data_IF_551413898051
#
_entry.id   IF_551413898051
#
_cell.length_a   1.000
_cell.length_b   1.000
_cell.length_c   1.000
_cell.angle_alpha   90.00
_cell.angle_beta   90.00
_cell.angle_gamma   90.00
#
_symmetry.space_group_name_H-M   'P 1'
#
loop_
_entity.id
_entity.type
_entity.pdbx_description
1 polymer ?
#
# COMPACT_ATOMS: atom_id res chain seq x y z
N UNK A 1 0.43 22.68 -1.22
CA UNK A 1 1.47 21.78 -0.85
C UNK A 1 0.85 21.07 -2.03
N UNK A 2 1.46 20.44 -3.24
CA UNK A 2 1.09 19.34 -3.99
C UNK A 2 1.72 18.33 -3.39
N UNK A 3 0.31 17.42 -3.67
CA UNK A 3 0.60 15.80 -3.42
C UNK A 3 0.90 14.48 -4.44
N UNK A 4 1.28 13.77 -4.10
CA UNK A 4 1.71 12.47 -5.54
C UNK A 4 1.59 11.12 -4.53
N UNK A 5 1.42 10.46 -5.32
CA UNK A 5 0.58 9.04 -4.23
C UNK A 5 1.90 8.24 -4.87
N UNK A 6 2.95 7.25 -4.34
CA UNK A 6 3.23 6.16 -4.85
C UNK A 6 2.44 4.51 -4.34
N UNK A 7 2.22 4.06 -5.01
CA UNK A 7 1.57 2.51 -4.70
C UNK A 7 2.45 1.58 -5.33
N UNK A 8 2.51 0.56 -4.23
CA UNK A 8 3.06 -0.83 -4.45
C UNK A 8 2.03 -2.19 -3.86
N UNK A 9 2.14 -3.39 -4.76
CA UNK A 9 1.33 -4.46 -4.57
C UNK A 9 2.78 -5.95 -3.87
N UNK A 10 2.52 -5.52 -2.97
CA UNK A 10 3.23 -7.16 -2.73
C UNK A 10 2.68 -8.63 -2.33
N UNK A 11 3.16 -9.52 -2.39
CA UNK A 11 2.87 -10.81 -2.52
C UNK A 11 3.80 -11.65 -1.70
N UNK A 12 3.34 -12.29 -0.50
CA UNK A 12 4.33 -13.44 -0.06
C UNK A 12 4.49 -13.08 1.62
N UNK A 13 4.70 -13.50 2.55
CA UNK A 13 5.24 -13.27 3.84
C UNK A 13 6.55 -12.51 4.14
N UNK A 14 7.30 -13.13 3.69
CA UNK A 14 8.97 -13.14 3.68
C UNK A 14 10.23 -13.12 2.80
N UNK A 15 10.49 -12.15 2.41
CA UNK A 15 11.86 -11.46 1.61
C UNK A 15 12.56 -12.47 0.87
N UNK A 16 12.56 -14.21 1.73
CA UNK A 16 13.95 -15.46 1.38
C UNK A 16 12.95 -16.35 0.57
N UNK A 17 11.47 -16.25 1.02
CA UNK A 17 10.93 -17.12 -0.07
C UNK A 17 10.30 -17.16 -1.17
N UNK A 18 9.89 -17.99 -2.39
CA UNK A 18 9.40 -17.69 -3.49
C UNK A 18 8.18 -17.49 -3.18
N UNK A 19 7.33 -16.40 -3.87
CA UNK A 19 6.19 -16.08 -3.90
C UNK A 19 5.21 -16.92 -4.29
N UNK A 20 3.94 -17.63 -3.92
CA UNK A 20 3.04 -18.43 -4.55
C UNK A 20 2.38 -17.49 -5.58
N UNK A 21 2.74 -16.28 -5.65
CA UNK A 21 1.92 -15.74 -6.43
C UNK A 21 2.79 -14.88 -8.00
N UNK A 22 2.80 -15.13 -8.51
CA UNK A 22 4.10 -14.91 -10.02
C UNK A 22 2.89 -13.63 -10.80
N UNK A 23 3.38 -12.45 -10.94
CA UNK A 23 2.87 -11.42 -12.22
C UNK A 23 2.94 -12.09 -13.73
N UNK A 24 1.87 -12.01 -14.15
CA UNK A 24 1.58 -12.19 -15.65
C UNK A 24 1.50 -11.18 -16.53
N UNK A 25 1.31 -9.92 -15.88
CA UNK A 25 0.94 -8.86 -16.49
C UNK A 25 0.50 -7.90 -15.37
N UNK A 26 0.84 -6.33 -15.66
CA UNK A 26 0.17 -5.38 -15.48
C UNK A 26 1.59 -4.88 -14.61
N UNK A 27 2.00 -3.83 -13.72
CA UNK A 27 2.53 -2.94 -13.25
C UNK A 27 2.75 -3.61 -11.46
N UNK A 28 3.06 -3.92 -10.17
CA UNK A 28 2.59 -4.44 -9.31
C UNK A 28 3.19 -2.73 -8.54
N UNK A 29 3.54 -1.92 -9.45
CA UNK A 29 4.01 -0.31 -8.41
C UNK A 29 4.03 0.66 -9.97
N UNK A 30 3.45 1.60 -8.88
CA UNK A 30 3.30 2.81 -9.96
C UNK A 30 3.54 4.27 -8.85
N UNK A 31 3.36 5.35 -9.78
CA UNK A 31 3.32 6.77 -9.05
C UNK A 31 2.29 7.65 -9.84
N UNK A 32 1.30 8.14 -9.10
CA UNK A 32 0.67 9.39 -9.59
C UNK A 32 1.30 10.68 -10.36
N UNK A 33 0.35 11.17 -10.88
CA UNK A 33 0.93 12.39 -11.38
C UNK A 33 0.69 13.61 -9.61
N UNK A 34 1.31 14.53 -9.56
CA UNK A 34 0.56 15.36 -8.78
C UNK A 34 -0.36 15.94 -8.79
N UNK A 35 -1.32 16.27 -7.28
CA UNK A 35 -2.33 16.61 -7.40
C UNK A 35 -2.63 18.03 -6.55
N UNK A 36 -3.33 19.01 -7.01
CA UNK A 36 -3.51 19.91 -6.33
C UNK A 36 -4.84 19.64 -5.51
N UNK A 37 -5.15 20.36 -3.89
CA UNK A 37 -6.38 20.15 -3.15
C UNK A 37 -7.67 21.05 -3.85
N UNK A 38 -8.50 20.01 -3.89
CA UNK A 38 -10.08 19.97 -4.64
C UNK A 38 -10.55 20.99 -3.18
N UNK A 39 -11.92 21.19 -3.43
CA UNK A 39 -13.09 21.43 -2.28
C UNK A 39 -12.81 20.58 -0.89
N UNK A 40 -12.88 20.91 0.33
CA UNK A 40 -12.70 20.09 1.14
C UNK A 40 -11.64 19.58 1.85
N UNK A 41 -10.54 19.93 1.53
CA UNK A 41 -8.94 19.08 1.22
C UNK A 41 -8.74 17.82 0.74
N UNK A 42 -9.97 17.50 -0.12
CA UNK A 42 -10.07 15.97 -0.28
C UNK A 42 -9.03 16.04 -2.07
N UNK A 43 -8.23 15.03 -2.39
CA UNK A 43 -7.26 14.85 -3.44
C UNK A 43 -7.85 13.59 -4.80
N UNK A 44 -8.23 14.34 -5.77
CA UNK A 44 -8.65 13.03 -6.50
C UNK A 44 -7.14 12.64 -7.35
N UNK A 45 -7.02 11.16 -6.87
CA UNK A 45 -6.07 10.77 -8.01
C UNK A 45 -6.63 9.73 -8.68
N UNK A 46 -6.00 9.78 -9.74
CA UNK A 46 -6.81 9.25 -11.20
C UNK A 46 -5.54 8.62 -11.18
N UNK A 47 -5.00 7.31 -10.72
CA UNK A 47 -4.03 6.23 -10.87
C UNK A 47 -4.32 5.26 -10.96
N UNK A 48 -4.18 4.37 -12.11
CA UNK A 48 -4.79 3.08 -12.63
C UNK A 48 -3.94 2.04 -11.15
N UNK A 49 -4.84 0.62 -11.08
CA UNK A 49 -4.09 -0.28 -10.72
C UNK A 49 -4.55 -1.36 -11.88
N UNK A 50 -3.43 -2.27 -12.40
CA UNK A 50 -3.98 -3.38 -13.18
C UNK A 50 -2.57 -4.22 -13.32
N UNK A 51 -3.01 -5.50 -12.42
CA UNK A 51 -2.22 -6.38 -12.22
C UNK A 51 -2.84 -7.77 -12.37
N UNK A 52 -2.35 -8.32 -12.86
CA UNK A 52 -3.01 -10.42 -13.45
C UNK A 52 -1.56 -11.20 -12.69
N UNK A 53 -2.38 -11.68 -11.82
CA UNK A 53 -1.07 -13.26 -11.41
C UNK A 53 -1.90 -14.40 -11.58
N UNK A 54 -0.98 -15.06 -11.54
CA UNK A 54 -1.06 -16.66 -11.43
C UNK A 54 -0.61 -17.10 -9.98
N UNK A 55 -1.73 -17.91 -9.50
CA UNK A 55 -1.69 -18.34 -7.85
C UNK A 55 -1.22 -20.01 -7.84
N UNK A 56 -0.52 -20.23 -7.07
CA UNK A 56 -0.60 -21.55 -6.44
C UNK A 56 -0.70 -22.28 -5.59
N UNK A 57 -1.35 -21.33 -4.38
CA UNK A 57 -1.59 -21.25 -2.85
C UNK A 57 -1.73 -19.78 -2.52
N UNK A 58 -2.60 -19.76 -1.38
CA UNK A 58 -3.59 -18.38 -1.28
C UNK A 58 -2.75 -18.09 -0.04
N UNK A 59 -1.31 -18.47 0.10
CA UNK A 59 -0.19 -18.00 1.03
C UNK A 59 0.55 -16.94 0.74
N UNK A 60 0.37 -15.99 1.67
CA UNK A 60 0.87 -14.75 0.71
C UNK A 60 0.27 -13.70 0.22
N UNK A 61 -0.80 -13.64 0.45
CA UNK A 61 -1.84 -12.92 0.09
C UNK A 61 -1.85 -11.76 -0.39
N UNK A 62 -2.33 -10.93 -1.43
CA UNK A 62 -2.09 -9.51 -1.71
C UNK A 62 -2.08 -8.74 -1.10
N UNK A 63 -1.12 -7.51 -0.29
CA UNK A 63 -1.39 -6.40 0.14
C UNK A 63 -1.28 -5.08 -0.67
N UNK A 64 -1.97 -4.26 -0.70
CA UNK A 64 -1.20 -2.82 -1.21
C UNK A 64 -1.07 -1.76 -0.24
N UNK A 65 0.25 -1.28 -0.58
CA UNK A 65 0.68 -0.37 0.15
C UNK A 65 0.82 1.37 -0.69
N UNK A 66 0.81 2.17 0.15
CA UNK A 66 1.01 3.46 -0.57
C UNK A 66 1.95 4.31 0.33
N UNK A 67 2.81 5.53 -0.47
CA UNK A 67 3.48 6.41 0.05
C UNK A 67 3.01 7.81 -0.54
N UNK A 68 2.21 8.78 0.54
CA UNK A 68 1.78 10.26 0.08
C UNK A 68 3.36 10.66 0.30
N UNK A 69 3.67 11.50 -0.93
CA UNK A 69 4.36 12.22 -0.81
C UNK A 69 3.89 14.23 -0.71
N UNK A 70 4.40 15.20 -0.31
CA UNK A 70 4.17 16.12 -0.90
C UNK A 70 5.80 16.75 -1.21
N UNK A 71 5.09 17.68 -2.45
CA UNK A 71 6.01 18.63 -2.89
C UNK A 71 6.18 20.05 -2.53
N UNK A 72 7.15 20.47 -2.62
CA UNK A 72 7.43 22.10 -1.73
C UNK A 72 7.53 22.49 -3.09
N UNK A 73 7.19 24.07 -2.94
CA UNK A 73 7.32 24.64 -4.23
C UNK A 73 8.98 25.19 -4.56
N UNK A 74 9.79 24.60 -3.60
CA UNK A 74 11.53 24.38 -4.12
C UNK A 74 11.38 22.85 -4.90
N UNK A 75 10.47 22.68 -5.30
CA UNK A 75 10.87 21.05 -5.66
C UNK A 75 10.73 20.05 -4.85
N UNK A 76 11.35 20.50 -3.71
CA UNK A 76 11.63 19.45 -2.92
C UNK A 76 10.43 18.42 -2.51
N UNK A 77 10.76 16.92 -2.46
CA UNK A 77 9.74 16.04 -2.32
C UNK A 77 9.72 15.27 -0.75
N UNK A 78 8.62 15.68 -0.32
CA UNK A 78 8.73 15.27 1.52
C UNK A 78 7.90 14.08 1.76
N UNK A 79 8.19 12.91 2.31
CA UNK A 79 7.01 11.83 2.85
C UNK A 79 6.28 12.83 4.01
N UNK A 80 5.27 12.37 3.68
CA UNK A 80 3.46 12.73 4.25
C UNK A 80 3.34 12.03 5.07
N UNK A 81 3.41 10.35 4.22
CA UNK A 81 2.38 9.44 4.90
C UNK A 81 3.15 7.68 4.53
N UNK A 82 2.63 6.85 5.56
CA UNK A 82 2.80 5.65 4.90
C UNK A 82 1.39 4.58 4.96
N UNK A 83 1.01 4.09 4.40
CA UNK A 83 -0.27 2.92 4.58
C UNK A 83 -0.73 1.96 3.96
N UNK A 84 -1.21 0.59 4.27
CA UNK A 84 -1.46 -0.64 3.30
C UNK A 84 -2.99 -0.92 3.91
N UNK A 85 -3.47 -1.80 2.91
CA UNK A 85 -4.77 -2.55 2.68
C UNK A 85 -4.32 -3.95 2.53
N UNK A 86 -4.84 -5.06 2.95
CA UNK A 86 -5.07 -6.17 2.30
C UNK A 86 -6.14 -6.36 1.29
N UNK A 87 -5.85 -7.14 0.39
CA UNK A 87 -6.42 -7.08 -0.57
C UNK A 87 -8.27 -7.86 -0.16
N UNK A 88 -9.34 -7.36 -0.27
CA UNK A 88 -10.29 -8.55 -0.09
C UNK A 88 -10.21 -9.73 -1.04
N UNK A 89 -10.36 -10.93 -0.12
CA UNK A 89 -10.45 -12.26 -0.56
C UNK A 89 -11.03 -12.62 -1.39
N UNK A 90 -12.57 -12.19 -1.42
CA UNK A 90 -13.48 -12.84 -2.66
C UNK A 90 -13.41 -11.77 -3.57
N UNK A 91 -13.99 -12.06 -5.06
CA UNK A 91 -14.24 -11.46 -5.83
C UNK A 91 -15.26 -10.69 -5.95
N UNK A 92 -15.19 -9.23 -6.59
CA UNK A 92 -15.97 -8.08 -7.01
C UNK A 92 -15.34 -6.99 -6.40
N UNK A 93 -16.30 -5.92 -6.59
CA UNK A 93 -15.97 -4.36 -6.46
C UNK A 93 -15.94 -3.85 -4.83
N UNK A 94 -15.41 -3.28 -4.59
CA UNK A 94 -14.72 -2.77 -2.92
C UNK A 94 -14.15 -1.46 -2.98
N UNK A 95 -14.80 -0.76 -1.83
CA UNK A 95 -14.12 0.68 -1.69
C UNK A 95 -13.50 0.62 -0.24
N UNK A 96 -12.02 0.78 -0.65
CA UNK A 96 -11.36 0.44 0.51
C UNK A 96 -10.77 1.84 1.31
N UNK A 97 -10.78 1.40 2.59
CA UNK A 97 -9.55 2.37 3.30
C UNK A 97 -8.49 2.18 3.78
N UNK A 98 -7.54 3.03 3.18
CA UNK A 98 -6.46 2.86 3.56
C UNK A 98 -5.83 4.08 4.88
N UNK A 99 -5.67 3.59 6.09
CA UNK A 99 -5.18 4.52 6.67
C UNK A 99 -3.97 5.06 7.21
N UNK A 100 -3.53 6.28 6.85
CA UNK A 100 -1.98 6.60 6.59
C UNK A 100 -1.58 6.78 7.98
N UNK A 101 -0.06 6.88 8.01
CA UNK A 101 0.83 6.93 9.28
C UNK A 101 1.87 7.41 8.70
N UNK A 102 2.84 8.13 9.69
CA UNK A 102 4.21 8.16 9.52
C UNK A 102 5.21 8.38 11.26
N UNK A 103 6.43 8.21 11.26
CA UNK A 103 7.09 7.85 12.66
C UNK A 103 7.19 9.20 13.10
N UNK A 104 7.31 9.28 13.92
CA UNK A 104 7.62 10.55 14.94
C UNK A 104 8.39 10.70 15.89
N UNK A 105 9.55 11.82 15.93
CA UNK A 105 11.18 11.85 17.27
C UNK A 105 11.79 11.48 16.15
N UNK A 106 13.00 11.90 17.12
CA UNK A 106 14.60 11.65 16.50
C UNK A 106 15.30 9.48 16.50
N UNK A 107 15.36 9.24 15.47
CA UNK A 107 15.81 8.21 14.56
C UNK A 107 17.08 7.76 15.43
N UNK A 108 16.98 7.38 16.67
CA UNK A 108 18.64 6.91 17.02
C UNK A 108 18.65 5.87 17.32
N UNK A 109 17.66 4.46 17.01
CA UNK A 109 17.49 2.77 17.09
C UNK A 109 17.77 2.32 15.48
N UNK A 110 18.48 2.16 14.92
CA UNK A 110 18.53 1.24 13.76
C UNK A 110 17.38 0.46 12.79
N UNK A 111 16.87 1.81 11.78
CA UNK A 111 16.34 1.87 10.67
C UNK A 111 16.99 2.75 9.74
N UNK A 112 18.22 2.34 8.65
CA UNK A 112 18.75 3.39 7.77
C UNK A 112 18.19 4.39 6.81
N UNK A 113 17.81 5.38 7.85
CA UNK A 113 16.93 6.47 7.22
C UNK A 113 18.16 7.39 6.44
N UNK A 114 17.78 6.84 4.60
CA UNK A 114 18.17 8.28 3.70
C UNK A 114 17.65 9.59 4.27
N UNK A 115 18.40 10.44 5.06
CA UNK A 115 17.54 11.76 5.01
C UNK A 115 17.09 12.49 3.63
N UNK A 116 16.10 12.71 3.24
CA UNK A 116 15.66 13.34 2.40
C UNK A 116 14.74 14.23 2.41
N UNK A 117 14.68 15.45 2.71
CA UNK A 117 13.68 16.59 2.90
C UNK A 117 13.45 17.38 4.70
N UNK A 118 14.46 16.39 5.34
CA UNK A 118 14.27 16.78 6.81
C UNK A 118 13.27 15.50 7.65
N UNK A 119 12.53 14.57 7.02
CA UNK A 119 12.17 13.82 7.85
C UNK A 119 12.72 11.94 7.43
N UNK A 120 12.52 11.51 8.69
CA UNK A 120 13.23 9.95 8.43
C UNK A 120 12.10 9.05 7.63
N UNK A 121 12.91 8.93 6.49
CA UNK A 121 12.06 7.62 5.69
C UNK A 121 12.72 6.33 6.58
N UNK A 122 11.59 5.14 5.94
CA UNK A 122 11.47 3.82 6.24
C UNK A 122 11.99 3.36 5.20
N UNK A 123 13.17 3.26 5.45
CA UNK A 123 14.13 2.35 4.63
C UNK A 123 14.01 0.85 3.42
N UNK A 124 12.89 0.08 4.46
CA UNK A 124 12.45 -1.56 4.62
C UNK A 124 11.15 -1.49 4.58
N UNK A 125 10.76 -1.02 2.97
CA UNK A 125 9.31 -0.99 2.64
C UNK A 125 8.07 -2.26 3.43
N UNK A 126 8.95 -3.29 4.03
CA UNK A 126 8.31 -4.06 4.73
C UNK A 126 7.67 -3.36 5.77
N UNK A 127 8.21 -2.79 6.55
CA UNK A 127 7.76 -2.43 7.95
C UNK A 127 6.85 -1.47 7.60
N UNK A 128 6.08 -1.30 6.41
CA UNK A 128 4.66 -0.26 5.46
C UNK A 128 3.45 -1.54 6.10
N UNK A 129 3.90 -2.91 5.87
CA UNK A 129 2.72 -3.80 6.01
C UNK A 129 2.95 -5.33 6.44
N UNK A 130 4.30 -5.06 7.42
CA UNK A 130 4.44 -6.34 8.02
C UNK A 130 4.74 -5.54 9.55
N UNK A 131 3.29 -5.77 10.74
CA UNK A 131 3.22 -5.61 12.29
C UNK A 131 5.09 -5.86 12.52
N UNK A 132 5.41 -6.84 12.55
CA UNK A 132 6.78 -7.38 13.05
C UNK A 132 7.85 -6.18 13.73
N UNK A 133 8.06 -4.91 12.87
CA UNK A 133 8.85 -4.17 13.21
C UNK A 133 8.12 -3.15 13.13
N UNK A 134 6.89 -2.60 13.17
CA UNK A 134 5.60 -1.39 13.18
C UNK A 134 5.90 -1.03 14.84
N UNK A 135 5.46 -2.20 15.32
CA UNK A 135 5.51 -1.78 16.80
C UNK A 135 6.52 -1.17 17.42
N UNK A 136 7.48 -0.87 17.24
CA UNK A 136 8.90 -0.26 17.96
C UNK A 136 8.95 1.11 17.49
N UNK A 137 7.52 1.62 16.27
CA UNK A 137 8.02 2.61 16.26
C UNK A 137 7.13 3.90 16.90
N UNK A 138 7.53 5.01 17.10
CA UNK A 138 6.41 5.63 17.30
C UNK A 138 5.80 6.67 16.19
N UNK A 139 4.32 6.62 16.35
CA UNK A 139 3.60 6.81 15.24
C UNK A 139 2.53 8.03 15.09
N UNK A 140 2.46 8.77 14.29
CA UNK A 140 1.51 9.70 13.70
C UNK A 140 0.48 9.08 12.87
N UNK A 141 -0.83 9.98 12.76
CA UNK A 141 -2.17 9.65 11.90
C UNK A 141 -1.80 10.63 11.16
N UNK A 142 -1.92 10.46 9.08
CA UNK A 142 -1.74 11.27 8.65
C UNK A 142 -2.73 11.55 7.92
N UNK A 143 -3.60 10.84 7.83
CA UNK A 143 -4.89 10.83 6.79
C UNK A 143 -5.72 9.73 6.19
N UNK A 144 -6.21 9.41 5.39
CA UNK A 144 -6.90 8.14 4.66
C UNK A 144 -6.97 8.53 3.05
N UNK A 145 -6.47 7.12 2.71
CA UNK A 145 -6.88 7.28 1.14
C UNK A 145 -7.63 6.04 1.05
N UNK A 146 -8.85 6.91 0.22
CA UNK A 146 -9.87 5.48 -0.67
C UNK A 146 -9.75 4.98 -1.83
N UNK A 147 -9.74 4.04 -2.25
CA UNK A 147 -9.24 3.39 -3.20
C UNK A 147 -10.51 2.57 -3.95
N UNK A 148 -10.58 2.54 -5.23
CA UNK A 148 -11.91 1.96 -5.53
C UNK A 148 -10.86 0.27 -6.22
N UNK A 149 -11.80 -0.93 -6.39
CA UNK A 149 -10.74 -1.99 -6.74
C UNK A 149 -12.00 -2.87 -7.11
N UNK A 150 -11.57 -3.81 -8.27
CA UNK A 150 -12.41 -4.47 -9.21
C UNK A 150 -11.23 -6.05 -8.72
N UNK A 151 -11.87 -6.78 -8.31
CA UNK A 151 -11.56 -7.85 -8.27
C UNK A 151 -11.83 -9.20 -8.96
N UNK A 152 -10.87 -10.07 -9.63
CA UNK A 152 -11.79 -11.06 -10.54
C UNK A 152 -10.64 -12.42 -10.07
N UNK A 153 -11.48 -13.71 -9.71
CA UNK A 153 -10.62 -14.94 -9.77
C UNK A 153 -11.14 -15.51 -10.76
N UNK A 154 -10.06 -16.32 -11.32
CA UNK A 154 -10.27 -17.59 -12.26
C UNK A 154 -10.09 -18.98 -11.61
N UNK A 155 -11.15 -19.54 -12.14
CA UNK A 155 -10.76 -21.25 -11.66
C UNK A 155 -10.68 -21.32 -10.02
N UNK A 156 -10.73 -20.59 -9.10
CA UNK A 156 -10.59 -20.76 -7.66
C UNK A 156 -11.41 -21.73 -7.27
N UNK A 157 -12.70 -22.12 -7.16
CA UNK A 157 -13.59 -22.81 -7.11
C UNK A 157 -13.45 -24.56 -7.45
N UNK A 158 -13.03 -24.48 -8.86
CA UNK A 158 -12.49 -25.90 -9.87
C UNK A 158 -11.00 -26.03 -8.44
N UNK A 159 -10.51 -25.65 -8.30
CA UNK A 159 -9.32 -25.56 -7.29
C UNK A 159 -9.41 -26.00 -5.65
N UNK A 160 -11.14 -25.85 -5.36
CA UNK A 160 -11.17 -26.33 -3.61
C UNK A 160 -10.98 -24.59 -2.83
N UNK A 161 -10.80 -24.03 -3.52
CA UNK A 161 -11.10 -22.40 -2.56
C UNK A 161 -12.62 -22.03 -2.97
N UNK A 162 -12.80 -21.73 -2.18
CA UNK A 162 -14.33 -21.22 -1.49
C UNK A 162 -14.56 -20.33 -0.59
N UNK A 163 -14.87 -19.12 -0.88
CA UNK A 163 -15.05 -17.54 -0.14
C UNK A 163 -16.88 -17.48 0.53
N UNK A 164 -16.69 -17.62 1.48
CA UNK A 164 -17.90 -17.23 1.83
C UNK A 164 -18.73 -15.40 1.73
N UNK A 165 -19.49 -15.15 1.17
CA UNK A 165 -19.89 -14.34 0.46
C UNK A 165 -20.53 -13.20 1.85
N UNK A 166 -20.88 -13.98 2.75
CA UNK A 166 -21.49 -13.71 4.01
C UNK A 166 -20.81 -13.62 5.47
N UNK A 167 -19.77 -13.28 5.57
CA UNK A 167 -18.90 -13.38 6.49
C UNK A 167 -17.98 -11.05 6.47
N UNK A 168 -18.47 -10.75 6.98
CA UNK A 168 -18.36 -9.28 6.90
C UNK A 168 -16.61 -9.51 7.27
N UNK A 169 -15.72 -9.24 6.55
CA UNK A 169 -13.95 -9.07 7.06
C UNK A 169 -14.15 -7.63 7.45
N UNK A 170 -13.05 -7.98 8.46
CA UNK A 170 -13.21 -6.98 9.53
C UNK A 170 -12.73 -5.72 9.77
#
# INVERSE_FOLDING_TARGET
>A
MDFFLRYGIVTGDRRDEPSRWRLLGGEESGQSHAVFPDVDDVHAICQPIDVHYAVSSIQGWPKIFVQVWGQSHDGTNDLQGYGFVSVPMASGSYDLSIRTWRPIGSFRDEITSVLVGGHPQVTAEEIIYNDDDRFRLKTESTGEIIIHLEILHKDFERRGIVFNENVPLF
#
